data_IF_525217556511
#
_entry.id   IF_525217556511
#
_cell.length_a   1.000
_cell.length_b   1.000
_cell.length_c   1.000
_cell.angle_alpha   90.00
_cell.angle_beta   90.00
_cell.angle_gamma   90.00
#
_symmetry.space_group_name_H-M   'P 1'
#
loop_
_entity.id
_entity.type
_entity.pdbx_description
1 polymer ?
#
# COMPACT_ATOMS: atom_id res chain seq x y z
N UNK A 1 9.79 -18.88 46.43
CA UNK A 1 9.44 -18.67 45.09
C UNK A 1 10.32 -19.51 43.89
N UNK A 2 9.19 -20.39 43.70
CA UNK A 2 9.88 -21.53 42.11
C UNK A 2 10.35 -20.88 40.82
N UNK A 3 11.43 -21.62 40.54
CA UNK A 3 11.46 -20.74 39.05
C UNK A 3 10.63 -21.36 38.37
N UNK A 4 10.14 -20.59 37.02
CA UNK A 4 9.27 -21.29 35.93
C UNK A 4 10.08 -22.47 35.06
N UNK A 5 9.09 -23.75 35.29
CA UNK A 5 9.91 -24.14 33.75
C UNK A 5 9.77 -23.79 32.66
N UNK A 6 11.38 -24.16 31.91
CA UNK A 6 11.78 -23.52 30.67
C UNK A 6 10.64 -22.74 29.68
N UNK A 7 10.22 -24.38 29.84
CA UNK A 7 8.27 -24.47 28.22
C UNK A 7 7.15 -22.91 28.64
N UNK A 8 7.17 -22.60 30.20
CA UNK A 8 6.51 -21.50 30.33
C UNK A 8 7.35 -20.05 29.92
N UNK A 9 8.36 -19.66 30.26
CA UNK A 9 8.84 -18.87 29.11
C UNK A 9 8.72 -18.51 28.07
N UNK A 10 8.49 -19.34 26.98
CA UNK A 10 8.49 -19.05 25.95
C UNK A 10 6.69 -19.37 25.40
N UNK A 11 5.89 -20.34 25.90
CA UNK A 11 4.79 -20.60 25.16
C UNK A 11 3.51 -20.02 26.42
N UNK A 12 2.60 -19.16 25.78
CA UNK A 12 1.69 -18.32 26.15
C UNK A 12 0.26 -18.74 26.42
N UNK A 13 -0.38 -19.65 26.83
CA UNK A 13 -1.78 -20.08 26.84
C UNK A 13 -2.53 -20.26 26.05
N UNK A 14 -2.85 -18.67 25.78
CA UNK A 14 -4.02 -17.55 25.51
C UNK A 14 -3.51 -16.89 24.27
N UNK A 15 -2.05 -17.30 24.23
CA UNK A 15 -1.67 -16.65 22.74
C UNK A 15 -1.19 -15.26 23.62
N UNK A 16 -0.26 -14.19 22.50
CA UNK A 16 0.59 -12.89 22.93
C UNK A 16 1.80 -13.12 23.83
N UNK A 17 3.26 -12.54 23.64
CA UNK A 17 4.24 -11.94 23.30
C UNK A 17 4.75 -12.80 25.29
N UNK A 18 5.47 -13.66 25.53
CA UNK A 18 5.79 -13.47 26.73
C UNK A 18 6.61 -12.94 26.84
N UNK A 19 7.61 -12.64 28.42
CA UNK A 19 8.35 -11.50 28.54
C UNK A 19 9.69 -11.74 28.03
N UNK A 20 9.93 -13.27 27.61
CA UNK A 20 11.17 -13.56 27.66
C UNK A 20 11.77 -13.49 25.54
N UNK A 21 10.13 -13.80 25.19
CA UNK A 21 10.23 -13.24 23.89
C UNK A 21 10.27 -11.81 23.12
N UNK A 22 9.62 -10.95 24.06
CA UNK A 22 9.40 -9.35 23.83
C UNK A 22 11.23 -9.06 23.99
N UNK A 23 11.65 -9.36 24.31
CA UNK A 23 13.43 -9.38 24.76
C UNK A 23 14.43 -9.54 24.01
N UNK A 24 14.00 -10.86 23.35
CA UNK A 24 14.53 -11.27 22.46
C UNK A 24 14.71 -10.31 20.97
N UNK A 25 13.24 -9.66 20.79
CA UNK A 25 12.87 -9.18 19.51
C UNK A 25 12.95 -7.49 19.82
N UNK A 26 13.54 -6.65 20.59
CA UNK A 26 14.06 -5.45 20.78
C UNK A 26 15.18 -5.70 19.85
N UNK A 27 16.21 -5.77 19.52
CA UNK A 27 17.43 -5.75 18.71
C UNK A 27 17.34 -5.65 17.71
N UNK A 28 15.79 -6.65 16.96
CA UNK A 28 15.51 -6.20 15.33
C UNK A 28 14.65 -5.50 14.89
N UNK A 29 14.15 -5.06 16.14
CA UNK A 29 12.93 -3.95 15.63
C UNK A 29 13.38 -2.55 14.93
N UNK A 30 14.97 -2.04 15.87
CA UNK A 30 15.32 -0.90 14.84
C UNK A 30 15.64 -1.31 13.37
N UNK A 31 15.94 -2.37 13.55
CA UNK A 31 16.99 -2.78 12.30
C UNK A 31 15.42 -3.05 11.12
N UNK A 32 14.64 -3.69 11.71
CA UNK A 32 13.69 -3.53 10.48
C UNK A 32 12.72 -2.45 10.07
N UNK A 33 12.77 -1.48 10.73
CA UNK A 33 11.75 -0.31 11.03
C UNK A 33 13.04 0.68 10.17
N UNK A 34 14.21 0.80 10.07
CA UNK A 34 15.15 1.55 9.40
C UNK A 34 15.35 1.15 7.84
N UNK A 35 14.94 -0.77 7.62
CA UNK A 35 14.73 -1.07 6.33
C UNK A 35 13.86 -0.94 6.12
N UNK A 36 12.86 -0.88 6.50
CA UNK A 36 10.89 -0.42 6.13
C UNK A 36 11.29 0.71 5.64
N UNK A 37 11.75 2.23 6.90
CA UNK A 37 11.71 3.10 6.87
C UNK A 37 12.79 3.35 4.79
N UNK A 38 13.59 2.72 5.01
CA UNK A 38 14.96 2.88 3.33
C UNK A 38 13.82 2.44 1.96
N UNK A 39 13.39 0.88 2.51
CA UNK A 39 12.17 0.89 1.13
C UNK A 39 11.70 2.17 0.68
N UNK A 40 10.50 2.04 1.80
CA UNK A 40 9.62 3.13 1.57
C UNK A 40 9.96 4.36 1.07
N UNK A 41 10.96 5.48 1.76
CA UNK A 41 11.57 6.46 1.13
C UNK A 41 12.04 6.37 -0.16
N UNK A 42 12.66 5.35 -0.72
CA UNK A 42 13.32 4.98 -1.90
C UNK A 42 11.93 4.93 -3.03
N UNK A 43 10.88 3.85 -2.81
CA UNK A 43 10.09 3.42 -4.01
C UNK A 43 9.41 5.02 -3.88
N UNK A 44 9.13 5.49 -2.58
CA UNK A 44 8.14 6.77 -2.83
C UNK A 44 9.21 7.97 -3.56
N UNK A 45 10.20 7.63 -3.11
CA UNK A 45 11.17 8.90 -3.79
C UNK A 45 11.23 8.63 -5.38
N UNK A 46 11.40 7.38 -5.97
CA UNK A 46 11.33 7.15 -7.36
C UNK A 46 10.01 7.35 -7.78
N UNK A 47 8.93 7.14 -7.28
CA UNK A 47 7.91 7.49 -7.59
C UNK A 47 7.32 8.88 -8.02
N UNK A 48 7.43 9.84 -6.92
CA UNK A 48 7.51 11.11 -6.68
C UNK A 48 8.27 11.77 -7.86
N UNK A 49 9.42 11.36 -8.16
CA UNK A 49 10.68 11.90 -8.90
C UNK A 49 9.73 11.67 -10.38
N UNK A 50 8.86 10.51 -10.50
CA UNK A 50 8.72 10.55 -11.68
C UNK A 50 7.22 11.08 -12.49
N UNK A 51 6.49 11.82 -11.13
CA UNK A 51 5.27 12.32 -11.35
C UNK A 51 5.59 13.70 -11.74
N UNK A 52 6.85 14.28 -11.13
CA UNK A 52 7.36 15.42 -11.21
C UNK A 52 8.13 15.56 -12.46
N UNK A 53 8.83 14.70 -13.02
CA UNK A 53 9.60 14.66 -14.04
C UNK A 53 9.04 14.44 -15.19
N UNK A 54 8.04 13.68 -15.33
CA UNK A 54 7.30 13.32 -16.49
C UNK A 54 6.66 14.76 -16.66
N UNK A 55 6.83 15.45 -17.58
CA UNK A 55 5.70 16.46 -17.95
C UNK A 55 4.46 15.60 -18.57
N UNK A 56 3.38 16.19 -17.87
CA UNK A 56 2.01 15.63 -18.34
C UNK A 56 1.80 15.91 -19.90
N UNK A 57 1.71 14.73 -20.26
CA UNK A 57 1.24 15.39 -21.58
C UNK A 57 -0.36 16.25 -21.80
N UNK A 58 -0.59 17.25 -22.54
CA UNK A 58 -1.79 18.03 -23.07
C UNK A 58 -2.63 17.19 -23.91
N UNK A 59 -3.21 16.73 -23.60
CA UNK A 59 -4.47 15.39 -24.57
C UNK A 59 -5.87 16.85 -24.43
N UNK A 60 -5.53 18.04 -24.60
CA UNK A 60 -6.98 18.63 -25.30
C UNK A 60 -6.91 19.03 -26.31
N UNK A 61 -6.03 18.41 -27.59
CA UNK A 61 -6.16 18.39 -28.60
C UNK A 61 -6.52 17.04 -29.30
N UNK A 62 -6.88 16.22 -28.39
CA UNK A 62 -7.32 14.72 -28.69
C UNK A 62 -8.82 14.81 -29.25
N UNK A 63 -9.16 14.47 -29.87
CA UNK A 63 -10.52 14.32 -29.87
C UNK A 63 -11.66 12.92 -29.12
N UNK A 64 -12.26 13.55 -28.59
CA UNK A 64 -13.10 12.66 -27.34
C UNK A 64 -13.86 11.43 -28.08
N UNK A 65 -14.41 10.28 -27.60
CA UNK A 65 -14.96 9.58 -28.72
C UNK A 65 -16.25 10.10 -28.83
N UNK A 66 -17.11 10.80 -28.03
CA UNK A 66 -18.26 11.57 -28.23
C UNK A 66 -18.25 12.77 -29.13
N UNK A 67 -17.10 13.28 -29.85
CA UNK A 67 -16.92 14.68 -30.81
C UNK A 67 -16.79 13.65 -32.40
N UNK A 68 -16.78 12.63 -32.45
CA UNK A 68 -16.18 12.27 -34.16
C UNK A 68 -17.68 11.67 -34.66
N UNK A 69 -17.94 12.53 -35.77
CA UNK A 69 -18.89 12.09 -37.03
C UNK A 69 -18.57 10.37 -37.24
N UNK A 70 -19.90 9.59 -36.96
CA UNK A 70 -19.82 7.89 -36.56
C UNK A 70 -19.76 7.07 -35.50
N UNK A 71 -19.19 7.81 -34.70
CA UNK A 71 -18.96 7.06 -33.09
C UNK A 71 -19.60 7.59 -32.35
N UNK A 72 -20.69 6.22 -31.96
CA UNK A 72 -21.82 5.97 -31.10
C UNK A 72 -21.21 6.33 -29.97
N UNK A 73 -21.22 7.12 -28.60
CA UNK A 73 -21.03 6.69 -27.31
C UNK A 73 -21.63 5.77 -26.73
N UNK A 74 -21.86 4.27 -26.46
CA UNK A 74 -22.91 3.22 -25.53
C UNK A 74 -23.36 3.90 -24.41
N UNK A 75 -22.07 4.51 -23.25
CA UNK A 75 -21.85 4.96 -22.15
C UNK A 75 -23.36 6.01 -21.47
N UNK A 76 -23.18 6.92 -22.47
CA UNK A 76 -24.42 7.88 -22.59
C UNK A 76 -25.59 7.19 -23.01
N UNK A 77 -25.97 6.30 -24.14
CA UNK A 77 -26.81 5.82 -24.36
C UNK A 77 -27.52 4.53 -23.16
N UNK A 78 -26.58 4.36 -22.43
CA UNK A 78 -27.12 3.06 -21.43
C UNK A 78 -27.62 3.96 -20.35
N UNK A 79 -26.91 5.00 -19.69
CA UNK A 79 -27.24 6.17 -18.82
C UNK A 79 -28.22 6.59 -19.14
N UNK A 80 -28.80 6.99 -20.00
CA UNK A 80 -29.88 7.20 -20.21
C UNK A 80 -30.98 6.15 -20.12
N UNK A 81 -31.27 4.97 -20.68
CA UNK A 81 -31.88 3.84 -20.61
C UNK A 81 -31.77 3.35 -18.97
N UNK A 82 -31.18 3.85 -18.11
CA UNK A 82 -31.42 3.40 -16.79
C UNK A 82 -31.18 4.28 -15.66
N UNK A 83 -31.88 5.73 -16.29
CA UNK A 83 -32.57 6.74 -15.27
C UNK A 83 -34.04 7.30 -16.67
N UNK A 84 -34.62 6.29 -16.93
CA UNK A 84 -36.12 6.88 -17.66
C UNK A 84 -36.53 5.47 -17.48
#
# INVERSE_FOLDING_TARGET
>A
MTAPTREKLYSHPKGGFTPALQRTRKPFQIRNIATLAGLVTFVGGVYTYALMAVQQDDFSDVPLPNTFPGVHDITNEEKKKNNL
#
